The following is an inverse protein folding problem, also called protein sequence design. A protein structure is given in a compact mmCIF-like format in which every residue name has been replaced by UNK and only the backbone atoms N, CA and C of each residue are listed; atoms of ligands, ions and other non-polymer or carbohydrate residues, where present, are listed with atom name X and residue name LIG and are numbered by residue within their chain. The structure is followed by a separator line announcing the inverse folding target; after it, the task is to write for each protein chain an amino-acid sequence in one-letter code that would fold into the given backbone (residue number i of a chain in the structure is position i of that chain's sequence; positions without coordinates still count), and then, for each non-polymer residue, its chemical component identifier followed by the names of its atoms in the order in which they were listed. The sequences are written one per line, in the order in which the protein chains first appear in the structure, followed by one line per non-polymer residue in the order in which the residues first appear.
data_IF_879660288222
#
_entry.id   IF_879660288222
#
_cell.length_a   1.000
_cell.length_b   1.000
_cell.length_c   1.000
_cell.angle_alpha   90.00
_cell.angle_beta   90.00
_cell.angle_gamma   90.00
#
_symmetry.space_group_name_H-M   'P 1'
#
loop_
_entity.id
_entity.type
_entity.pdbx_description
1 polymer ?
#
# COMPACT_ATOMS: atom_id res chain seq x y z
N UNK A 1 10.55 -4.00 -14.59
CA UNK A 1 11.41 -4.13 -15.91
C UNK A 1 12.65 -5.20 -15.60
N UNK A 2 12.57 -5.84 -16.45
CA UNK A 2 13.73 -6.47 -16.34
C UNK A 2 14.81 -6.10 -17.90
N UNK A 3 16.00 -6.71 -17.33
CA UNK A 3 17.05 -6.32 -18.48
C UNK A 3 17.04 -6.48 -20.17
N UNK A 4 15.93 -7.89 -19.90
CA UNK A 4 16.24 -7.34 -21.52
C UNK A 4 15.01 -6.74 -22.24
N UNK A 5 13.98 -6.33 -21.80
CA UNK A 5 13.21 -5.55 -21.76
C UNK A 5 13.89 -3.93 -21.94
N UNK A 6 15.04 -3.79 -20.99
CA UNK A 6 15.58 -2.75 -21.25
C UNK A 6 16.32 -2.11 -23.01
N UNK A 7 17.00 -3.89 -22.87
CA UNK A 7 17.65 -3.63 -24.30
C UNK A 7 16.55 -3.71 -25.37
N UNK A 8 15.52 -4.29 -25.40
CA UNK A 8 14.36 -4.43 -26.54
C UNK A 8 13.75 -3.15 -26.43
N UNK A 9 14.25 -2.05 -25.58
CA UNK A 9 12.92 -1.15 -26.09
C UNK A 9 13.25 -0.28 -27.13
N UNK A 10 12.36 0.23 -28.00
CA UNK A 10 12.69 0.85 -29.41
C UNK A 10 12.19 2.69 -28.98
N UNK A 11 12.71 3.26 -29.56
CA UNK A 11 12.27 4.69 -29.38
C UNK A 11 11.62 5.39 -31.11
N UNK A 12 10.64 6.62 -30.88
CA UNK A 12 10.09 6.96 -31.94
C UNK A 12 10.03 8.35 -31.37
N UNK A 13 10.05 9.44 -32.31
CA UNK A 13 9.93 11.03 -32.13
C UNK A 13 8.21 10.93 -31.57
N UNK A 14 7.57 10.06 -32.29
CA UNK A 14 6.22 10.40 -32.34
C UNK A 14 5.79 9.51 -31.12
N UNK A 15 6.11 10.15 -29.57
CA UNK A 15 5.38 9.40 -28.02
C UNK A 15 3.99 10.05 -27.95
N UNK A 16 3.21 9.80 -27.30
CA UNK A 16 2.50 10.39 -26.54
C UNK A 16 2.43 9.92 -25.10
N UNK A 17 2.06 11.37 -24.30
CA UNK A 17 2.25 11.12 -22.90
C UNK A 17 0.80 10.97 -22.30
N UNK A 18 0.48 9.95 -21.64
CA UNK A 18 -0.96 10.11 -21.35
C UNK A 18 -0.93 10.45 -19.63
N UNK A 19 -1.61 10.74 -19.13
CA UNK A 19 -1.83 11.07 -17.63
C UNK A 19 -2.90 10.16 -17.14
N UNK A 20 -2.35 8.59 -16.27
CA UNK A 20 -2.97 7.41 -16.10
C UNK A 20 -3.40 7.95 -14.59
N UNK A 21 -2.17 8.48 -13.92
CA UNK A 21 -2.20 8.92 -12.40
C UNK A 21 -1.51 9.91 -11.95
N UNK A 22 -1.75 10.31 -10.79
CA UNK A 22 -1.76 11.48 -10.50
C UNK A 22 0.23 11.30 -9.83
N UNK A 23 0.55 10.41 -9.47
CA UNK A 23 2.15 10.11 -10.04
C UNK A 23 3.10 9.71 -10.98
N UNK A 24 2.33 9.48 -11.69
CA UNK A 24 3.07 8.45 -12.86
C UNK A 24 2.06 9.19 -14.27
N UNK A 25 3.40 9.34 -15.19
CA UNK A 25 2.95 9.46 -16.62
C UNK A 25 3.36 8.09 -17.48
N UNK A 26 2.32 7.64 -18.11
CA UNK A 26 2.14 6.68 -19.32
C UNK A 26 2.57 7.08 -20.21
N UNK A 27 3.74 5.98 -20.49
CA UNK A 27 4.29 6.62 -22.44
C UNK A 27 4.35 5.37 -22.90
N UNK A 28 4.01 5.92 -24.38
CA UNK A 28 3.35 5.03 -25.53
C UNK A 28 4.88 4.37 -26.31
N UNK A 29 5.56 3.52 -26.67
CA UNK A 29 6.36 2.71 -27.28
C UNK A 29 5.81 2.03 -28.46
N UNK A 30 7.18 1.06 -29.05
CA UNK A 30 7.23 0.22 -29.92
C UNK A 30 8.14 -0.90 -29.18
N UNK A 31 7.88 -1.78 -29.81
CA UNK A 31 9.00 -3.08 -29.28
C UNK A 31 8.67 -4.46 -30.83
N UNK A 32 9.40 -4.78 -31.35
CA UNK A 32 9.22 -5.28 -32.78
C UNK A 32 7.41 -5.26 -32.67
N UNK A 33 7.13 -4.41 -33.74
CA UNK A 33 5.83 -4.44 -33.80
C UNK A 33 4.40 -4.18 -32.94
N UNK A 34 5.41 -4.27 -31.66
CA UNK A 34 3.94 -4.16 -30.32
C UNK A 34 3.84 -2.98 -29.67
N UNK A 35 3.14 -2.55 -29.61
CA UNK A 35 3.01 -1.49 -28.80
C UNK A 35 3.57 -1.90 -27.15
N UNK A 36 3.71 -1.07 -26.50
CA UNK A 36 4.03 -1.50 -25.23
C UNK A 36 4.38 -0.67 -23.90
N UNK A 37 3.56 -0.28 -23.10
CA UNK A 37 3.24 1.52 -22.41
C UNK A 37 4.40 0.92 -20.93
N UNK A 38 5.17 1.97 -20.77
CA UNK A 38 6.13 2.22 -19.28
C UNK A 38 5.44 3.48 -18.80
N UNK A 39 5.41 3.43 -17.70
CA UNK A 39 4.69 4.02 -16.94
C UNK A 39 6.25 4.81 -15.55
N UNK A 40 6.56 6.54 -15.76
CA UNK A 40 7.48 7.11 -15.61
C UNK A 40 6.87 7.96 -14.28
N UNK A 41 7.54 7.79 -12.92
CA UNK A 41 7.37 8.79 -11.91
C UNK A 41 7.49 10.43 -12.64
N UNK A 42 6.72 11.59 -12.54
CA UNK A 42 6.64 12.57 -12.86
C UNK A 42 8.29 13.18 -12.36
N UNK A 43 8.36 13.09 -11.32
CA UNK A 43 9.71 13.25 -10.61
C UNK A 43 10.62 12.65 -11.60
N UNK A 44 10.45 11.78 -12.36
CA UNK A 44 11.83 11.22 -13.30
C UNK A 44 11.94 12.03 -14.27
N UNK A 45 10.27 12.61 -14.81
CA UNK A 45 10.58 13.16 -16.47
C UNK A 45 11.63 14.30 -16.89
N UNK A 46 12.03 15.08 -15.90
CA UNK A 46 12.60 15.90 -15.85
C UNK A 46 14.48 15.42 -16.55
N UNK A 47 14.73 14.34 -15.92
CA UNK A 47 15.82 13.49 -15.89
C UNK A 47 15.61 12.96 -17.22
N UNK A 48 14.76 12.38 -17.65
CA UNK A 48 14.35 11.61 -18.72
C UNK A 48 14.63 12.49 -20.21
N UNK A 49 14.31 14.01 -19.96
CA UNK A 49 13.81 14.61 -21.02
C UNK A 49 15.25 15.22 -20.81
N UNK A 50 16.43 14.99 -20.40
CA UNK A 50 17.76 15.39 -20.47
C UNK A 50 18.31 14.19 -20.98
N UNK A 51 18.23 13.13 -20.98
CA UNK A 51 18.97 11.63 -21.19
C UNK A 51 18.51 12.15 -23.14
N UNK A 52 17.37 12.79 -23.26
CA UNK A 52 16.82 12.01 -24.53
C UNK A 52 17.71 13.20 -25.18
N UNK A 53 18.27 14.75 -24.98
CA UNK A 53 18.75 15.38 -25.23
C UNK A 53 20.38 15.42 -25.50
N UNK A 54 20.89 14.62 -24.29
CA UNK A 54 22.09 14.03 -24.73
C UNK A 54 22.08 12.47 -25.77
N UNK A 55 21.34 11.80 -26.18
CA UNK A 55 20.99 10.76 -26.68
C UNK A 55 21.16 11.53 -27.83
N UNK A 56 20.33 12.32 -28.47
CA UNK A 56 20.34 13.55 -29.71
C UNK A 56 21.37 13.73 -29.92
N UNK A 57 22.17 14.29 -29.26
CA UNK A 57 23.95 14.72 -29.27
C UNK A 57 24.41 13.49 -29.71
N UNK A 58 24.77 12.08 -29.51
CA UNK A 58 25.47 11.19 -29.36
C UNK A 58 24.81 10.69 -30.90
N UNK A 59 23.69 10.82 -31.12
CA UNK A 59 23.39 10.43 -32.41
C UNK A 59 23.71 11.08 -34.02
N UNK A 60 24.08 12.88 -33.32
CA UNK A 60 24.56 13.45 -34.49
C UNK A 60 23.84 13.31 -35.67
N UNK A 61 22.59 13.17 -35.88
CA UNK A 61 21.90 13.06 -36.92
C UNK A 61 21.14 11.56 -37.41
N UNK A 62 22.44 10.69 -36.98
CA UNK A 62 22.23 9.00 -37.25
C UNK A 62 20.92 8.48 -36.73
N UNK A 63 19.91 7.79 -37.27
CA UNK A 63 18.97 6.96 -37.16
C UNK A 63 19.18 6.12 -35.83
N UNK A 64 18.49 5.90 -35.04
CA UNK A 64 18.89 4.63 -34.44
C UNK A 64 17.46 3.95 -33.67
N UNK A 65 16.34 2.92 -33.81
CA UNK A 65 15.52 2.21 -33.25
C UNK A 65 16.03 2.65 -32.09
N UNK A 66 17.00 1.96 -31.60
CA UNK A 66 16.56 1.69 -29.88
C UNK A 66 16.39 2.64 -29.06
N UNK A 67 15.81 2.88 -27.38
CA UNK A 67 16.55 4.14 -26.83
C UNK A 67 17.61 3.69 -26.42
N UNK A 68 18.25 2.85 -25.89
CA UNK A 68 19.45 2.82 -25.52
C UNK A 68 20.60 2.04 -26.17
N UNK A 69 21.73 2.45 -26.73
CA UNK A 69 22.12 2.21 -27.63
C UNK A 69 23.91 2.20 -27.25
N UNK A 70 24.70 1.40 -28.34
CA UNK A 70 26.38 1.76 -27.94
C UNK A 70 26.82 1.90 -29.38
N UNK A 71 28.24 2.68 -29.46
CA UNK A 71 28.66 2.88 -30.82
C UNK A 71 30.18 1.92 -30.99
N UNK A 72 30.32 0.99 -29.81
CA UNK A 72 31.33 0.67 -30.10
C UNK A 72 32.23 1.07 -29.31
N UNK A 73 33.55 0.52 -29.30
CA UNK A 73 34.58 0.49 -28.10
C UNK A 73 34.95 2.48 -28.74
N UNK A 74 35.22 2.54 -30.26
CA UNK A 74 36.11 3.82 -30.70
C UNK A 74 34.79 4.43 -30.88
N UNK A 75 33.49 4.41 -30.53
CA UNK A 75 32.52 5.62 -30.36
C UNK A 75 31.95 6.38 -32.10
N UNK A 76 32.86 5.26 -33.15
CA UNK A 76 32.82 5.61 -34.68
C UNK A 76 31.99 4.46 -35.09
N UNK A 77 31.26 3.57 -34.38
CA UNK A 77 30.44 2.48 -34.97
C UNK A 77 29.05 3.12 -35.18
N UNK A 78 28.07 2.68 -36.64
CA UNK A 78 26.67 3.13 -36.22
C UNK A 78 26.12 2.57 -34.87
N UNK A 79 25.05 3.19 -34.39
CA UNK A 79 24.56 2.89 -33.13
C UNK A 79 24.03 1.44 -33.27
N UNK A 80 23.92 0.79 -32.67
CA UNK A 80 23.93 -0.50 -31.85
C UNK A 80 22.88 -0.62 -30.61
N UNK A 81 22.25 -2.00 -30.74
CA UNK A 81 21.29 -2.55 -29.48
C UNK A 81 22.58 -2.77 -28.61
N UNK A 82 22.14 -2.60 -27.48
CA UNK A 82 22.93 -2.84 -26.14
C UNK A 82 22.67 -4.57 -26.32
N UNK A 83 23.75 -5.64 -26.40
CA UNK A 83 24.43 -6.53 -26.14
C UNK A 83 24.85 -7.05 -24.66
N UNK A 84 25.24 -6.28 -23.73
CA UNK A 84 26.13 -6.44 -23.08
C UNK A 84 25.16 -6.88 -21.25
N UNK A 85 25.81 -7.62 -20.39
CA UNK A 85 24.90 -7.91 -19.16
C UNK A 85 25.11 -6.03 -18.21
N UNK A 86 24.06 -6.45 -17.23
CA UNK A 86 23.56 -5.59 -16.40
C UNK A 86 25.26 -5.45 -16.00
N UNK A 87 25.71 -6.68 -15.64
CA UNK A 87 27.06 -6.55 -15.09
C UNK A 87 28.60 -5.29 -15.39
N UNK A 88 28.27 -5.76 -16.87
CA UNK A 88 29.37 -4.77 -17.30
C UNK A 88 28.93 -3.46 -17.40
N UNK A 89 27.63 -2.85 -17.13
CA UNK A 89 27.19 -1.71 -16.99
C UNK A 89 27.88 -1.08 -15.57
N UNK A 90 28.03 -2.12 -14.84
CA UNK A 90 28.68 -1.92 -13.13
C UNK A 90 30.23 -1.60 -13.53
N UNK A 91 30.97 -2.39 -14.55
CA UNK A 91 31.84 -2.41 -14.46
C UNK A 91 32.58 -1.13 -15.03
N UNK A 92 31.71 -0.19 -16.11
CA UNK A 92 31.92 1.26 -16.45
C UNK A 92 31.58 2.16 -15.27
N UNK A 93 30.52 1.98 -14.38
CA UNK A 93 30.18 2.63 -13.47
C UNK A 93 31.20 3.09 -12.23
N UNK A 94 31.97 1.54 -12.66
CA UNK A 94 33.17 1.63 -11.53
C UNK A 94 34.14 1.95 -11.38
N UNK A 95 34.30 2.88 -13.07
CA UNK A 95 35.73 3.37 -13.09
C UNK A 95 35.31 5.57 -12.44
N UNK A 96 34.06 5.56 -12.56
CA UNK A 96 33.34 6.84 -12.48
C UNK A 96 33.01 6.70 -10.45
N UNK A 97 32.48 5.77 -9.84
CA UNK A 97 32.79 5.26 -8.26
C UNK A 97 33.11 4.16 -8.24
N UNK A 98 34.39 4.24 -7.68
CA UNK A 98 34.65 2.24 -7.12
C UNK A 98 33.85 1.67 -5.89
N UNK A 99 33.10 2.74 -5.29
CA UNK A 99 32.32 2.00 -4.60
C UNK A 99 31.11 1.56 -4.42
N UNK A 100 30.26 1.66 -5.85
CA UNK A 100 29.40 1.74 -6.30
C UNK A 100 29.22 -0.33 -6.21
N UNK A 101 27.67 -0.21 -5.16
CA UNK A 101 27.14 -1.81 -4.98
C UNK A 101 26.40 -2.51 -6.23
N UNK A 102 26.92 -3.07 -7.11
CA UNK A 102 26.09 -3.90 -7.89
C UNK A 102 24.33 -4.33 -7.39
N UNK A 103 23.61 -3.70 -7.77
CA UNK A 103 22.06 -4.21 -7.24
C UNK A 103 21.57 -4.54 -8.83
N UNK A 104 21.05 -6.09 -8.54
CA UNK A 104 20.56 -7.19 -9.32
C UNK A 104 19.00 -6.43 -9.73
N UNK A 105 18.90 -6.73 -10.97
CA UNK A 105 17.29 -7.03 -11.38
C UNK A 105 16.15 -7.09 -10.73
N UNK A 106 16.86 -8.14 -9.98
CA UNK A 106 15.89 -8.91 -9.35
C UNK A 106 15.54 -7.84 -7.60
N UNK A 107 16.38 -7.49 -7.42
CA UNK A 107 16.83 -6.48 -5.98
C UNK A 107 16.27 -4.85 -6.54
N UNK A 108 15.85 -4.68 -7.67
CA UNK A 108 15.65 -3.39 -8.04
C UNK A 108 14.07 -3.75 -8.44
N UNK A 109 13.79 -4.44 -8.72
CA UNK A 109 12.23 -5.04 -8.95
C UNK A 109 11.65 -5.38 -7.29
N UNK A 110 12.56 -5.74 -6.40
CA UNK A 110 11.66 -6.02 -5.02
C UNK A 110 12.05 -4.18 -4.38
N UNK A 111 12.83 -3.89 -4.58
CA UNK A 111 12.62 -2.83 -4.15
C UNK A 111 11.65 -1.39 -4.75
N UNK A 112 11.51 -1.78 -6.12
CA UNK A 112 10.58 -0.63 -7.00
C UNK A 112 8.89 -1.21 -6.22
N UNK A 113 9.10 -3.07 -6.17
CA UNK A 113 7.64 -3.21 -5.32
C UNK A 113 7.06 -2.84 -3.81
N UNK A 114 8.13 -3.15 -3.11
CA UNK A 114 8.12 -2.58 -1.81
C UNK A 114 7.97 -0.63 -1.25
N UNK A 115 8.64 -0.35 -2.41
CA UNK A 115 8.44 1.51 -2.58
C UNK A 115 6.78 1.71 -3.31
N UNK A 116 6.67 0.55 -3.78
CA UNK A 116 4.80 0.83 -4.56
C UNK A 116 4.15 0.82 -3.35
N UNK A 117 3.86 -0.39 -2.96
CA UNK A 117 3.14 -1.01 -2.17
C UNK A 117 3.37 -0.27 -0.56
N UNK A 118 4.59 0.34 -0.36
CA UNK A 118 4.23 1.71 0.63
C UNK A 118 4.01 3.27 0.31
N UNK A 119 4.05 3.16 -0.67
CA UNK A 119 3.64 4.91 -1.28
C UNK A 119 2.60 4.96 -2.33
N UNK A 120 1.72 4.32 -2.34
CA UNK A 120 1.08 4.48 -3.30
C UNK A 120 -0.71 3.20 -2.87
N UNK A 121 -1.68 3.55 -3.86
CA UNK A 121 -2.87 3.34 -3.16
C UNK A 121 -2.74 1.01 -4.08
N UNK A 122 -3.24 0.71 -3.37
CA UNK A 122 -2.84 -1.11 -3.79
C UNK A 122 -3.70 -0.90 -5.04
N UNK A 123 -4.42 -0.53 -5.88
CA UNK A 123 -5.00 -0.33 -6.91
C UNK A 123 -4.14 0.33 -8.25
N UNK A 124 -3.31 1.44 -7.65
CA UNK A 124 -1.92 2.20 -8.48
C UNK A 124 -1.07 1.18 -8.61
N UNK A 125 -0.07 0.49 -7.27
CA UNK A 125 0.44 -0.62 -7.47
C UNK A 125 0.16 -1.52 -7.67
N UNK A 126 -0.90 -2.46 -7.69
CA UNK A 126 -1.64 -3.27 -9.10
C UNK A 126 -1.38 -3.33 -10.58
N UNK A 127 -1.84 -1.94 -10.92
CA UNK A 127 -1.59 -1.55 -12.13
C UNK A 127 0.06 -1.39 -12.61
N UNK A 128 0.57 -0.93 -11.85
CA UNK A 128 1.64 -0.81 -11.71
C UNK A 128 3.11 -1.87 -12.17
N UNK A 129 2.94 -3.08 -11.28
CA UNK A 129 3.16 -4.19 -10.82
C UNK A 129 2.42 -5.45 -11.59
N UNK A 130 1.53 -4.90 -12.54
CA UNK A 130 0.95 -5.97 -13.29
C UNK A 130 0.29 -7.12 -12.87
N UNK A 131 -0.12 -6.71 -11.79
CA UNK A 131 -0.40 -8.06 -10.63
C UNK A 131 -1.80 -7.94 -10.67
N UNK A 132 -2.70 -8.64 -9.65
CA UNK A 132 -4.34 -8.44 -9.01
C UNK A 132 -3.59 -7.63 -7.85
N UNK A 133 -4.52 -6.26 -7.31
CA UNK A 133 -4.98 -6.21 -6.47
C UNK A 133 -4.57 -6.94 -4.90
N UNK A 134 -5.43 -8.07 -5.15
CA UNK A 134 -5.24 -9.37 -4.39
C UNK A 134 -3.88 -9.61 -4.02
N UNK A 135 -3.22 -9.86 -4.75
CA UNK A 135 -1.73 -10.13 -5.10
C UNK A 135 -0.99 -9.09 -4.66
N UNK A 136 -1.12 -7.91 -4.63
CA UNK A 136 0.07 -6.77 -4.09
C UNK A 136 -0.65 -6.89 -2.12
N UNK A 137 -1.72 -6.44 -2.26
CA UNK A 137 -2.17 -6.64 -0.78
C UNK A 137 -1.49 -7.72 -0.10
N UNK A 138 -1.60 -8.81 -0.32
CA UNK A 138 -0.74 -10.28 -0.24
C UNK A 138 0.94 -9.86 -0.04
N UNK A 139 1.15 -8.67 -0.86
CA UNK A 139 2.76 -8.67 -0.70
C UNK A 139 3.35 -8.16 0.03
N UNK A 140 1.91 -6.61 0.22
CA UNK A 140 2.22 -6.08 1.30
C UNK A 140 1.87 -6.23 3.19
N UNK A 141 1.09 -7.40 3.21
CA UNK A 141 1.32 -7.99 4.40
C UNK A 141 2.62 -8.80 4.71
N UNK A 142 2.98 -9.26 3.99
CA UNK A 142 4.47 -9.99 4.54
C UNK A 142 5.55 -9.08 4.37
N UNK A 143 5.40 -7.94 4.73
CA UNK A 143 6.26 -6.85 4.97
C UNK A 143 7.32 -6.97 6.13
N UNK A 144 8.58 -6.61 6.21
CA UNK A 144 8.99 -7.03 7.66
C UNK A 144 8.80 -6.44 8.88
N UNK A 145 8.62 -7.89 10.02
CA UNK A 145 8.45 -7.26 11.23
C UNK A 145 8.83 -6.34 11.99
N UNK A 146 9.70 -5.12 11.62
CA UNK A 146 9.62 -3.87 11.96
C UNK A 146 8.26 -2.73 11.90
N UNK A 147 6.95 -2.57 11.20
CA UNK A 147 6.39 -1.88 11.38
C UNK A 147 5.08 -2.65 11.09
N UNK A 148 4.47 -3.60 11.47
CA UNK A 148 3.68 -3.96 11.27
C UNK A 148 2.17 -3.48 11.84
N UNK A 149 2.10 -2.23 12.46
CA UNK A 149 0.98 -1.51 12.77
C UNK A 149 0.41 -0.79 12.11
N UNK A 150 1.41 0.17 11.05
CA UNK A 150 0.61 1.37 10.15
C UNK A 150 0.89 0.64 8.87
N UNK A 151 1.19 -0.54 8.87
CA UNK A 151 1.08 -1.14 7.51
C UNK A 151 -0.56 -1.57 7.68
N UNK A 152 -1.18 -2.31 8.56
CA UNK A 152 -2.50 -3.22 8.98
C UNK A 152 -3.04 -1.81 8.61
N UNK A 153 -2.99 -0.99 9.34
CA UNK A 153 -3.66 0.71 9.69
C UNK A 153 -3.93 1.01 8.29
N UNK A 154 -3.03 1.13 7.19
CA UNK A 154 -3.26 1.73 5.90
C UNK A 154 -3.96 0.77 5.38
N UNK A 155 -3.86 -0.76 5.29
CA UNK A 155 -4.74 -1.58 4.65
C UNK A 155 -6.23 -1.29 5.25
N UNK A 156 -6.69 -1.59 6.38
CA UNK A 156 -7.64 -1.62 7.07
C UNK A 156 -8.50 -0.11 6.31
N UNK A 157 -7.34 1.10 6.20
CA UNK A 157 -7.88 2.63 5.63
C UNK A 157 -8.11 2.32 4.43
N UNK A 158 -7.42 1.47 3.03
CA UNK A 158 -7.76 1.52 2.23
C UNK A 158 -8.80 0.15 1.81
N UNK A 159 -8.99 -0.96 2.31
CA UNK A 159 -10.73 -1.32 2.54
C UNK A 159 -11.62 -0.74 3.00
N UNK A 160 -11.72 0.09 4.02
CA UNK A 160 -12.99 0.84 4.09
C UNK A 160 -13.07 2.36 3.14
N UNK A 161 -12.66 2.67 2.29
CA UNK A 161 -12.77 3.41 1.40
C UNK A 161 -13.40 3.01 0.16
N UNK A 162 -13.23 1.63 0.14
CA UNK A 162 -13.50 0.68 -1.18
C UNK A 162 -15.04 0.60 -0.36
N UNK A 163 -15.25 0.39 0.67
CA UNK A 163 -16.69 0.02 0.81
C UNK A 163 -17.36 1.17 1.45
N UNK A 164 -16.91 2.17 1.77
CA UNK A 164 -17.74 3.50 1.95
C UNK A 164 -18.06 4.52 0.63
N UNK A 165 -17.24 4.34 -0.58
CA UNK A 165 -18.11 4.53 -1.36
C UNK A 165 -19.65 4.49 -1.88
N UNK A 166 -19.69 3.08 -1.43
CA UNK A 166 -21.16 2.21 -1.35
C UNK A 166 -22.75 3.66 -0.59
N UNK A 167 -21.84 4.09 0.61
CA UNK A 167 -23.14 4.35 1.17
C UNK A 167 -22.65 6.17 1.95
N UNK A 168 -23.12 6.63 0.82
CA UNK A 168 -23.46 8.25 1.37
C UNK A 168 -24.72 8.43 1.80
N UNK A 169 -24.56 8.63 3.34
CA UNK A 169 -26.07 9.46 3.81
C UNK A 169 -24.98 10.18 5.73
N UNK A 170 -24.87 11.78 5.33
CA UNK A 170 -25.28 12.33 6.46
C UNK A 170 -26.57 13.30 6.47
N UNK A 171 -27.15 14.06 7.83
CA UNK A 171 -26.60 13.39 9.31
C UNK A 171 -27.64 13.34 10.01
N UNK A 172 -27.92 12.34 11.02
CA UNK A 172 -27.69 12.87 12.51
C UNK A 172 -27.30 11.21 13.36
N UNK A 173 -26.40 11.55 13.86
CA UNK A 173 -25.29 10.49 14.22
C UNK A 173 -24.60 9.46 13.13
N UNK A 174 -23.60 9.50 12.56
CA UNK A 174 -23.04 8.72 11.58
C UNK A 174 -22.73 7.02 12.42
N UNK A 175 -23.29 5.84 12.03
CA UNK A 175 -23.01 4.64 11.98
C UNK A 175 -21.68 4.29 11.57
N UNK A 176 -20.64 3.98 12.15
CA UNK A 176 -19.50 3.51 11.64
C UNK A 176 -19.25 2.20 12.31
N UNK A 177 -18.22 1.94 11.98
CA UNK A 177 -17.39 0.24 12.04
C UNK A 177 -17.34 -0.22 13.47
N UNK A 178 -17.33 0.70 14.56
CA UNK A 178 -16.72 0.67 16.02
C UNK A 178 -18.02 1.15 16.60
N UNK A 179 -18.92 2.15 16.13
CA UNK A 179 -19.91 2.81 17.00
C UNK A 179 -21.01 3.94 16.03
N UNK A 180 -20.45 5.46 16.32
CA UNK A 180 -21.02 6.16 15.84
C UNK A 180 -20.50 7.80 16.05
N UNK A 181 -20.11 8.67 15.20
CA UNK A 181 -19.69 9.64 15.23
C UNK A 181 -20.72 10.90 15.03
N UNK A 182 -20.17 12.37 16.07
CA UNK A 182 -21.32 12.81 16.17
C UNK A 182 -20.63 14.27 14.89
N UNK A 183 -19.62 14.21 14.58
CA UNK A 183 -18.92 15.04 13.96
C UNK A 183 -17.81 14.63 12.80
N UNK A 184 -17.91 13.77 11.92
CA UNK A 184 -17.15 13.06 11.34
C UNK A 184 -15.98 14.31 10.40
N UNK A 185 -15.31 13.72 10.05
CA UNK A 185 -14.33 14.80 9.22
C UNK A 185 -13.64 15.72 10.04
N UNK A 186 -13.77 16.29 11.51
CA UNK A 186 -13.06 16.99 12.41
C UNK A 186 -12.65 15.99 13.84
N UNK A 187 -11.42 14.98 13.41
CA UNK A 187 -11.05 14.27 14.84
C UNK A 187 -10.54 15.52 15.69
N UNK A 188 -10.83 14.87 17.03
CA UNK A 188 -10.03 15.70 18.33
C UNK A 188 -9.76 14.80 19.21
N UNK A 189 -8.74 14.67 19.88
CA UNK A 189 -7.71 13.68 20.78
C UNK A 189 -8.27 14.01 21.88
N UNK A 190 -8.30 12.82 22.84
CA UNK A 190 -9.07 13.21 24.17
C UNK A 190 -7.46 13.44 24.95
N UNK A 191 -6.42 12.56 24.09
CA UNK A 191 -5.14 12.97 25.38
C UNK A 191 -3.76 13.59 23.93
N UNK A 192 -2.89 13.98 24.40
CA UNK A 192 -2.20 14.94 24.06
C UNK A 192 -0.65 14.03 24.04
N UNK A 193 -0.39 12.86 24.89
CA UNK A 193 0.30 12.18 25.03
C UNK A 193 0.65 10.59 24.22
N UNK A 194 -0.61 10.33 23.39
CA UNK A 194 -1.01 9.06 22.82
C UNK A 194 -0.04 9.28 21.28
N UNK A 195 1.03 8.16 21.28
CA UNK A 195 1.68 8.12 19.72
C UNK A 195 0.42 8.02 18.73
N UNK A 196 -0.41 7.66 18.90
CA UNK A 196 -1.64 7.69 18.02
C UNK A 196 -2.14 8.78 17.35
N UNK A 197 -2.03 9.08 16.25
CA UNK A 197 -2.63 10.61 15.53
C UNK A 197 -4.10 9.97 15.58
N UNK A 198 -4.81 10.87 15.71
CA UNK A 198 -6.62 10.96 15.76
C UNK A 198 -6.84 11.63 14.11
N UNK A 199 -7.58 10.59 13.43
CA UNK A 199 -8.36 10.95 12.31
C UNK A 199 -9.49 9.81 11.87
N UNK A 200 -10.25 10.14 11.37
CA UNK A 200 -11.46 9.91 10.93
C UNK A 200 -11.48 8.75 10.32
N UNK A 201 -10.35 8.52 9.54
CA UNK A 201 -10.43 7.63 8.42
C UNK A 201 -10.11 6.40 8.88
N UNK A 202 -9.22 6.10 10.03
CA UNK A 202 -8.79 4.79 10.55
C UNK A 202 -9.38 4.31 11.69
N UNK A 203 -9.95 3.03 11.93
CA UNK A 203 -10.83 2.67 13.29
C UNK A 203 -10.29 2.83 14.41
N UNK A 204 -8.63 2.53 15.17
CA UNK A 204 -7.69 3.10 16.11
C UNK A 204 -8.18 4.79 16.24
N UNK A 205 -7.93 5.32 15.40
CA UNK A 205 -8.03 7.01 15.27
C UNK A 205 -9.28 7.73 15.60
N UNK A 206 -10.63 6.51 15.82
CA UNK A 206 -11.72 6.42 16.91
C UNK A 206 -11.71 6.88 17.92
N UNK A 207 -11.17 5.62 18.83
CA UNK A 207 -11.06 4.83 19.84
C UNK A 207 -10.23 6.20 20.77
N UNK A 208 -9.56 7.17 19.98
CA UNK A 208 -8.79 7.66 20.87
C UNK A 208 -9.50 9.33 20.43
N UNK A 209 -10.47 9.61 19.22
CA UNK A 209 -11.45 10.73 19.32
C UNK A 209 -12.49 11.09 20.69
N UNK A 210 -12.39 12.12 20.57
CA UNK A 210 -13.39 13.23 21.58
C UNK A 210 -15.20 13.32 21.01
N UNK A 211 -14.94 12.62 19.53
CA UNK A 211 -16.48 12.95 18.66
C UNK A 211 -16.98 11.44 18.78
N UNK A 212 -15.93 10.09 18.94
CA UNK A 212 -16.29 8.92 19.03
C UNK A 212 -17.87 8.50 20.26
N UNK A 213 -18.76 8.22 19.96
CA UNK A 213 -20.02 7.74 20.88
C UNK A 213 -19.87 6.53 20.08
N UNK A 214 -20.59 5.85 21.80
CA UNK A 214 -21.22 4.28 21.73
C UNK A 214 -22.31 4.27 22.27
N UNK A 215 -23.76 3.63 21.67
CA UNK A 215 -24.74 3.42 22.22
C UNK A 215 -24.54 1.93 22.76
N UNK A 216 -25.02 1.79 23.98
CA UNK A 216 -25.16 0.48 24.35
C UNK A 216 -25.90 -0.14 24.64
N UNK A 217 -26.08 -0.39 22.80
CA UNK A 217 -27.68 -1.29 22.53
C UNK A 217 -26.50 -2.48 21.55
N UNK A 218 -27.28 -3.32 21.26
CA UNK A 218 -26.89 -4.57 21.05
C UNK A 218 -25.43 -4.92 19.69
N UNK A 219 -26.47 -3.69 18.87
CA UNK A 219 -25.63 -3.13 17.46
C UNK A 219 -24.09 -2.95 18.06
N UNK A 220 -23.94 -2.01 18.74
CA UNK A 220 -22.55 -0.89 19.07
C UNK A 220 -21.73 -2.34 19.98
N UNK A 221 -21.96 -2.62 20.87
CA UNK A 221 -21.84 -3.43 21.86
C UNK A 221 -21.44 -4.71 20.56
N UNK A 222 -21.85 -5.59 19.61
CA UNK A 222 -21.90 -6.86 18.88
C UNK A 222 -20.33 -6.17 17.98
N UNK A 223 -20.30 -4.79 17.46
CA UNK A 223 -19.50 -3.77 16.64
C UNK A 223 -17.87 -3.98 17.61
N UNK A 224 -18.19 -3.40 18.63
CA UNK A 224 -16.76 -3.59 19.64
C UNK A 224 -16.12 -5.31 19.97
N UNK A 225 -17.34 -6.23 20.27
CA UNK A 225 -16.72 -7.41 20.77
C UNK A 225 -16.18 -7.73 19.64
N UNK A 226 -16.58 -7.76 18.08
CA UNK A 226 -16.32 -7.96 17.02
C UNK A 226 -14.74 -7.44 16.45
N UNK A 227 -14.61 -6.54 16.82
CA UNK A 227 -13.19 -5.68 16.42
C UNK A 227 -12.26 -5.86 17.29
N UNK A 228 -12.67 -6.43 18.47
CA UNK A 228 -11.73 -6.88 19.61
C UNK A 228 -11.21 -8.50 19.33
N UNK A 229 -11.88 -9.46 18.91
CA UNK A 229 -12.04 -10.72 18.23
C UNK A 229 -11.16 -10.61 16.92
N UNK A 230 -11.51 -10.02 16.01
CA UNK A 230 -10.57 -9.64 15.28
C UNK A 230 -9.25 -9.24 15.05
N UNK A 231 -9.03 -8.94 16.13
CA UNK A 231 -7.85 -7.78 16.44
C UNK A 231 -6.78 -8.71 17.23
N UNK A 232 -7.78 -9.57 18.36
CA UNK A 232 -7.11 -10.75 19.13
C UNK A 232 -6.54 -11.99 18.04
N UNK A 233 -7.56 -12.21 17.12
CA UNK A 233 -6.81 -13.55 16.34
C UNK A 233 -5.43 -13.14 15.38
N UNK A 234 -5.96 -11.98 14.90
CA UNK A 234 -4.27 -11.20 14.27
C UNK A 234 -3.12 -11.49 15.17
N UNK A 235 -3.27 -10.74 16.52
CA UNK A 235 -2.46 -10.78 17.04
C UNK A 235 -2.12 -11.98 17.57
N UNK A 236 -2.50 -13.35 17.59
CA UNK A 236 -2.01 -14.35 17.78
C UNK A 236 -1.39 -15.35 16.45
N UNK A 237 -2.13 -15.07 14.90
CA UNK A 237 -0.86 -15.05 14.29
C UNK A 237 0.14 -14.55 13.82
N UNK A 238 0.25 -13.62 14.56
CA UNK A 238 1.20 -12.47 14.29
C UNK A 238 2.65 -13.12 15.50
N UNK A 239 2.62 -13.67 16.05
CA UNK A 239 3.60 -14.64 17.02
C UNK A 239 3.89 -14.34 18.46
N UNK A 240 2.62 -13.98 18.59
CA UNK A 240 2.16 -13.49 20.34
C UNK A 240 3.81 -12.18 20.61
N UNK A 241 4.51 -11.78 19.67
CA UNK A 241 5.29 -10.61 20.15
C UNK A 241 4.60 -9.10 19.61
N UNK A 242 3.58 -8.84 20.67
CA UNK A 242 2.88 -7.63 20.26
C UNK A 242 3.42 -6.73 21.43
N UNK A 243 4.12 -6.09 20.66
CA UNK A 243 5.21 -5.11 21.96
C UNK A 243 4.09 -4.30 23.07
N UNK A 244 4.08 -4.22 23.95
CA UNK A 244 3.16 -3.56 25.40
C UNK A 244 2.86 -2.18 24.31
N UNK A 245 4.16 -1.59 23.83
CA UNK A 245 3.34 -0.26 23.33
C UNK A 245 3.26 0.02 21.80
N UNK A 246 2.77 -1.22 21.10
CA UNK A 246 2.21 -1.13 19.95
C UNK A 246 1.16 -0.44 20.36
N UNK A 247 0.42 0.16 19.35
CA UNK A 247 -0.66 0.56 18.98
C UNK A 247 -2.12 -0.10 18.89
N UNK A 248 -2.00 -1.92 18.79
CA UNK A 248 -2.48 -2.81 18.79
C UNK A 248 -2.88 -2.97 20.26
N UNK A 249 -1.76 -3.03 21.08
CA UNK A 249 -2.05 -3.31 22.22
C UNK A 249 -3.11 -1.96 23.07
N UNK A 250 -2.76 -0.84 22.46
CA UNK A 250 -3.25 0.30 23.38
C UNK A 250 -4.58 0.21 22.46
N UNK A 251 -5.40 0.03 21.61
CA UNK A 251 -6.26 -0.26 20.96
C UNK A 251 -7.05 -1.36 21.82
N UNK A 252 -6.57 -2.53 21.77
CA UNK A 252 -6.79 -3.90 22.30
C UNK A 252 -7.52 -2.96 23.98
N UNK A 253 -6.79 -2.82 24.57
CA UNK A 253 -6.79 -1.77 26.19
C UNK A 253 -7.85 -1.14 26.12
N UNK A 254 -8.18 -0.15 25.35
CA UNK A 254 -8.78 1.07 25.16
C UNK A 254 -10.35 0.18 24.86
N UNK A 255 -10.47 -0.41 23.85
CA UNK A 255 -11.17 -1.63 23.72
C UNK A 255 -12.21 -2.23 24.85
N UNK A 256 -11.20 -2.90 25.33
CA UNK A 256 -11.48 -3.41 26.85
C UNK A 256 -12.02 -2.54 27.82
N UNK A 257 -11.27 -1.40 28.38
CA UNK A 257 -11.79 -0.19 29.07
C UNK A 257 -13.41 0.04 28.48
N UNK A 258 -13.67 0.75 27.41
CA UNK A 258 -15.29 1.20 27.00
C UNK A 258 -16.26 -0.59 27.24
N UNK A 259 -15.78 -1.69 26.89
CA UNK A 259 -16.42 -2.94 27.11
C UNK A 259 -16.87 -2.89 29.01
N UNK A 260 -15.42 -2.72 29.63
CA UNK A 260 -15.79 -2.82 30.98
C UNK A 260 -16.80 -2.04 31.51
N UNK A 261 -16.68 -0.76 31.07
CA UNK A 261 -17.64 0.62 31.40
C UNK A 261 -19.00 0.14 31.15
N UNK A 262 -19.41 -0.58 29.93
CA UNK A 262 -20.66 -0.77 28.98
C UNK A 262 -21.42 -1.87 30.25
N UNK A 263 -20.73 -2.88 30.44
CA UNK A 263 -20.82 -3.91 31.24
C UNK A 263 -20.92 -3.63 32.70
N UNK A 264 -20.87 -2.55 33.46
CA UNK A 264 -20.91 -1.73 34.58
C UNK A 264 -22.90 -2.04 34.45
N UNK A 265 -23.17 -1.69 33.48
CA UNK A 265 -24.59 -1.50 33.43
C UNK A 265 -25.05 -2.14 32.50
N UNK A 266 -25.00 -3.72 32.10
CA UNK A 266 -25.57 -3.83 31.11
C UNK A 266 -24.62 -5.42 30.68
N UNK A 267 -24.45 -6.00 31.84
CA UNK A 267 -23.19 -7.28 32.21
C UNK A 267 -23.94 -8.64 31.26
N UNK A 268 -25.05 -8.56 31.78
CA UNK A 268 -26.04 -9.60 30.42
C UNK A 268 -25.60 -9.29 29.38
N UNK A 269 -26.01 -8.70 28.76
CA UNK A 269 -26.11 -8.14 27.47
C UNK A 269 -24.60 -8.49 26.62
N UNK A 270 -23.89 -7.91 27.52
CA UNK A 270 -22.13 -7.62 26.93
C UNK A 270 -21.53 -9.13 26.97
N UNK A 271 -22.23 -10.10 28.03
CA UNK A 271 -21.83 -11.62 27.91
C UNK A 271 -21.98 -12.31 27.12
N UNK A 272 -23.73 -12.19 26.87
CA UNK A 272 -24.03 -12.85 25.73
C UNK A 272 -23.88 -12.31 23.92
N UNK A 273 -23.19 -11.25 24.38
CA UNK A 273 -22.82 -10.77 22.83
C UNK A 273 -21.26 -11.66 22.70
N UNK A 274 -20.59 -11.65 23.81
CA UNK A 274 -19.16 -11.84 23.93
C UNK A 274 -19.00 -13.57 23.36
N UNK A 275 -20.27 -14.56 23.87
CA UNK A 275 -20.23 -15.67 23.75
C UNK A 275 -20.61 -15.88 22.36
N UNK A 276 -21.86 -15.24 21.85
CA UNK A 276 -21.77 -15.26 20.42
C UNK A 276 -20.80 -15.08 19.55
N UNK A 277 -19.97 -13.51 19.53
CA UNK A 277 -19.08 -13.72 18.48
C UNK A 277 -17.89 -14.76 18.88
N UNK A 278 -17.41 -14.60 19.58
CA UNK A 278 -16.30 -15.60 20.27
C UNK A 278 -16.00 -17.14 19.90
N UNK A 279 -17.27 -17.11 20.63
CA UNK A 279 -17.60 -19.22 20.76
C UNK A 279 -18.54 -19.65 19.31
N UNK A 280 -19.34 -18.63 18.97
CA UNK A 280 -20.37 -18.99 17.94
C UNK A 280 -20.30 -18.26 16.48
N UNK A 281 -19.09 -17.42 16.03
CA UNK A 281 -18.41 -16.38 15.03
C UNK A 281 -19.65 -15.40 14.44
N UNK A 282 -20.55 -14.85 15.66
CA UNK A 282 -21.75 -14.39 14.93
C UNK A 282 -21.31 -12.62 15.46
N UNK A 283 -20.24 -12.42 14.25
CA UNK A 283 -19.40 -11.22 14.44
C UNK A 283 -20.68 -10.28 13.25
N UNK A 284 -20.43 -8.76 14.24
CA UNK A 284 -20.70 -7.83 12.94
C UNK A 284 -20.51 -8.31 11.67
N UNK A 285 -21.51 -7.61 10.73
CA UNK A 285 -20.95 -8.06 9.39
C UNK A 285 -20.18 -7.17 8.61
N UNK A 286 -19.65 -6.15 9.18
CA UNK A 286 -18.21 -5.46 8.88
C UNK A 286 -16.93 -5.96 9.21
N UNK A 287 -17.13 -6.53 10.15
CA UNK A 287 -16.22 -7.41 10.81
C UNK A 287 -16.18 -9.33 10.58
N UNK A 288 -17.42 -9.68 10.17
CA UNK A 288 -17.13 -10.85 9.81
C UNK A 288 -16.42 -10.95 8.20
N UNK A 289 -16.73 -9.81 7.20
CA UNK A 289 -16.55 -9.99 5.84
C UNK A 289 -14.62 -9.60 5.62
N UNK A 290 -14.48 -8.49 7.14
CA UNK A 290 -13.05 -8.47 7.02
C UNK A 290 -12.25 -9.99 7.74
N UNK A 291 -12.77 -10.54 8.49
CA UNK A 291 -11.91 -11.49 9.02
C UNK A 291 -12.14 -12.62 7.87
N UNK A 292 -12.97 -12.83 7.45
CA UNK A 292 -12.93 -13.78 5.75
C UNK A 292 -12.02 -13.37 4.71
N UNK A 293 -12.09 -12.05 4.91
CA UNK A 293 -10.69 -11.24 3.94
C UNK A 293 -9.10 -11.62 4.50
N UNK A 294 -8.86 -12.03 5.66
CA UNK A 294 -8.03 -11.81 6.61
C UNK A 294 -7.21 -13.60 6.14
N UNK A 295 -8.63 -14.46 6.18
CA UNK A 295 -8.29 -15.54 6.31
C UNK A 295 -8.36 -16.29 5.00
N UNK A 296 -9.02 -15.57 3.77
CA UNK A 296 -8.55 -15.76 2.19
C UNK A 296 -7.53 -15.42 2.37
N UNK A 297 -6.25 -14.35 2.78
CA UNK A 297 -5.46 -13.66 2.46
C UNK A 297 -4.09 -14.41 3.28
N UNK A 298 -4.47 -15.65 4.06
CA UNK A 298 -3.32 -16.48 4.85
C UNK A 298 -3.20 -15.77 6.09
N UNK A 299 -3.98 -15.26 6.82
CA UNK A 299 -2.84 -14.05 7.28
C UNK A 299 -3.60 -14.69 9.04
N UNK A 300 -4.84 -15.23 9.08
CA UNK A 300 -5.41 -15.75 10.53
C UNK A 300 -6.34 -16.84 9.77
N UNK A 301 -5.90 -17.68 10.77
CA UNK A 301 -6.28 -19.29 10.35
C UNK A 301 -7.95 -19.59 11.08
#
# INVERSE_FOLDING_TARGET
MNWAQVQNLTWSEDYEVKSENQFFRTIKWRADNRIVFFELPISFMPRFKKFLKLREFLLNGQTCKWLFFHRGSHRDEDPQQIKFRLSNSYQILKNIDPNIEPITTRQWRAAKSDWLIRNTDPATSAAVLQNTEKTVLASYLAGSPVTQMEEITKFLDGVSQIVEREENALPLSTSRSVGSCVEYGKPQSINFETTTTTNCRNVEGCFFCRNFRIHQDERDIRKLVSCRYCLQEFAKSSGGNVLPNSILFATLNRVDEILSEIAKKNTILVSKIVWEVEEQGELDQYWASKLEMLMALGIVL
#
